data_IF_084142125150
#
_entry.id   IF_084142125150
#
_cell.length_a   1.000
_cell.length_b   1.000
_cell.length_c   1.000
_cell.angle_alpha   90.00
_cell.angle_beta   90.00
_cell.angle_gamma   90.00
#
_symmetry.space_group_name_H-M   'P 1'
#
loop_
_entity.id
_entity.type
_entity.pdbx_description
1 polymer ?
#
# COMPACT_ATOMS: atom_id res chain seq x y z
N UNK A 1 3.49 6.17 37.08
CA UNK A 1 4.69 7.23 37.95
C UNK A 1 3.89 7.21 39.39
N UNK A 2 4.69 6.62 40.17
CA UNK A 2 4.85 6.73 41.75
C UNK A 2 5.73 7.31 42.68
N UNK A 3 5.05 8.44 42.86
CA UNK A 3 5.94 9.73 43.81
C UNK A 3 6.64 9.41 45.12
N UNK A 4 7.50 9.43 45.89
CA UNK A 4 7.82 9.15 47.20
C UNK A 4 7.14 10.54 48.21
N UNK A 5 6.93 11.13 47.32
CA UNK A 5 6.63 13.05 48.03
C UNK A 5 5.50 13.40 47.16
N UNK A 6 4.77 14.09 47.84
CA UNK A 6 3.40 15.11 47.15
C UNK A 6 4.25 15.97 45.79
N UNK A 7 5.11 16.36 45.62
CA UNK A 7 6.21 17.18 44.96
C UNK A 7 6.12 16.38 43.57
N UNK A 8 6.38 15.11 43.44
CA UNK A 8 6.15 14.74 42.11
C UNK A 8 7.75 14.44 41.22
N UNK A 9 8.71 15.01 42.53
CA UNK A 9 10.26 15.01 41.72
C UNK A 9 10.66 14.34 40.96
N UNK A 10 11.57 14.58 40.04
CA UNK A 10 12.12 13.34 39.21
C UNK A 10 12.84 12.36 40.37
N UNK A 11 13.61 12.99 40.88
CA UNK A 11 14.47 12.47 41.52
C UNK A 11 14.00 11.55 43.04
N UNK A 12 12.81 11.57 43.27
CA UNK A 12 12.12 11.18 44.07
C UNK A 12 10.96 10.09 43.94
N UNK A 13 10.64 10.03 42.63
CA UNK A 13 9.79 9.23 41.79
C UNK A 13 10.16 8.27 41.28
N UNK A 14 8.97 6.83 41.65
CA UNK A 14 9.74 5.67 40.67
C UNK A 14 8.75 5.59 39.57
N UNK A 15 9.94 5.09 38.71
CA UNK A 15 8.85 5.20 36.75
C UNK A 15 8.64 3.45 36.40
N UNK A 16 7.40 3.05 37.20
CA UNK A 16 6.82 2.10 36.29
C UNK A 16 6.29 2.22 34.81
N UNK A 17 6.88 1.02 34.00
CA UNK A 17 6.47 1.11 32.60
C UNK A 17 5.37 0.40 32.48
N UNK A 18 4.19 0.37 31.84
CA UNK A 18 3.61 -0.05 31.78
C UNK A 18 2.88 0.11 29.83
N UNK A 19 2.23 -0.99 29.17
CA UNK A 19 1.72 -1.19 28.61
C UNK A 19 -0.30 -0.80 28.14
N UNK A 20 -0.76 0.32 27.53
CA UNK A 20 -1.86 0.27 27.81
C UNK A 20 -2.38 -0.43 26.47
N UNK A 21 -2.37 -1.65 26.34
CA UNK A 21 -2.82 -1.99 24.93
C UNK A 21 -4.39 -1.55 24.01
N UNK A 22 -4.94 -0.98 24.59
CA UNK A 22 -6.01 -0.32 23.98
C UNK A 22 -5.65 1.07 23.67
N UNK A 23 -5.06 2.06 24.00
CA UNK A 23 -4.20 3.12 23.62
C UNK A 23 -3.08 2.75 22.34
N UNK A 24 -2.16 1.69 22.60
CA UNK A 24 -1.37 1.46 21.63
C UNK A 24 -2.30 0.76 19.98
N UNK A 25 -3.55 -0.22 20.22
CA UNK A 25 -3.72 -0.27 19.47
C UNK A 25 -4.22 1.06 18.37
N UNK A 26 -5.56 1.41 19.00
CA UNK A 26 -5.89 2.95 18.65
C UNK A 26 -4.91 3.70 17.69
N UNK A 27 -3.65 3.81 18.51
CA UNK A 27 -2.67 4.46 17.32
C UNK A 27 -1.92 3.64 16.45
N UNK A 28 -1.88 2.78 16.21
CA UNK A 28 -1.90 1.87 15.09
C UNK A 28 -2.92 1.54 14.56
N UNK A 29 -4.02 1.61 14.17
CA UNK A 29 -5.11 1.66 13.63
C UNK A 29 -5.14 3.25 13.09
N UNK A 30 -5.05 4.27 13.44
CA UNK A 30 -4.70 5.54 12.80
C UNK A 30 -3.71 5.59 12.36
N UNK A 31 -2.46 5.03 12.52
CA UNK A 31 -1.21 5.34 11.49
C UNK A 31 -1.16 4.11 10.79
N UNK A 32 -2.05 2.84 10.81
CA UNK A 32 -2.49 2.35 9.40
C UNK A 32 -3.40 2.72 8.40
N UNK A 33 -4.28 3.21 9.22
CA UNK A 33 -5.47 4.47 7.98
C UNK A 33 -4.77 5.07 7.18
N UNK A 34 -3.64 6.02 7.46
CA UNK A 34 -3.24 6.96 7.18
C UNK A 34 -2.27 6.25 6.45
N UNK A 35 -1.35 5.52 6.54
CA UNK A 35 -0.03 4.57 5.20
C UNK A 35 -1.75 3.71 4.29
N UNK A 36 -2.59 3.69 4.46
CA UNK A 36 -3.60 2.67 3.63
C UNK A 36 -3.95 4.34 2.51
N UNK A 37 -4.17 5.34 3.43
CA UNK A 37 -4.20 6.62 1.99
C UNK A 37 -3.39 6.95 1.37
N UNK A 38 -1.88 6.68 2.13
CA UNK A 38 -0.76 7.42 1.31
C UNK A 38 -0.24 6.07 0.29
N UNK A 39 -0.82 4.67 0.36
CA UNK A 39 -0.50 3.87 -0.51
C UNK A 39 -1.57 4.00 -1.64
N UNK A 40 -2.67 4.37 -1.68
CA UNK A 40 -3.94 4.55 -2.61
C UNK A 40 -3.49 5.69 -3.32
N UNK A 41 -2.95 6.82 -2.56
CA UNK A 41 -2.70 8.14 -3.25
C UNK A 41 -1.40 7.95 -3.99
N UNK A 42 -0.30 7.28 -3.93
CA UNK A 42 1.44 6.62 -4.38
C UNK A 42 0.79 6.10 -5.53
N UNK A 43 -0.49 5.35 -5.48
CA UNK A 43 -0.98 4.20 -6.84
C UNK A 43 -1.53 4.63 -7.93
N UNK A 44 -2.40 5.63 -7.14
CA UNK A 44 -2.91 6.86 -8.30
C UNK A 44 -1.96 7.86 -8.96
N UNK A 45 -1.33 8.55 -8.74
CA UNK A 45 -0.03 8.96 -8.67
C UNK A 45 0.64 8.36 -10.28
N UNK A 46 1.27 7.14 -9.68
CA UNK A 46 1.92 6.10 -10.35
C UNK A 46 1.03 6.26 -11.92
N UNK A 47 0.03 6.04 -11.52
CA UNK A 47 -1.08 5.60 -12.71
C UNK A 47 -1.00 6.72 -13.69
N UNK A 48 -1.39 7.90 -13.29
CA UNK A 48 -1.48 9.03 -13.48
C UNK A 48 -0.07 9.70 -14.07
N UNK A 49 0.73 9.60 -13.66
CA UNK A 49 2.16 9.84 -14.65
C UNK A 49 2.56 9.22 -15.43
N UNK A 50 1.91 7.61 -15.66
CA UNK A 50 2.70 6.91 -16.56
C UNK A 50 1.45 6.61 -17.53
N UNK A 51 -0.25 7.12 -17.42
CA UNK A 51 -1.09 7.03 -18.24
C UNK A 51 -0.83 6.86 -19.68
N UNK A 52 0.07 7.81 -20.40
CA UNK A 52 -0.14 7.50 -21.97
C UNK A 52 0.46 6.13 -21.72
N UNK A 53 1.64 6.07 -21.37
CA UNK A 53 1.87 4.56 -21.64
C UNK A 53 1.33 2.92 -21.32
N UNK A 54 0.64 3.47 -20.29
CA UNK A 54 0.21 2.50 -19.92
C UNK A 54 -1.30 2.32 -21.20
N UNK A 55 -1.96 3.60 -21.57
CA UNK A 55 -3.21 3.54 -23.16
C UNK A 55 -2.50 3.03 -23.72
N UNK A 56 -1.26 2.97 -24.08
CA UNK A 56 -0.37 2.87 -25.39
C UNK A 56 -0.57 1.23 -25.34
N UNK A 57 0.05 0.93 -24.23
CA UNK A 57 0.30 -0.81 -23.76
C UNK A 57 -1.39 -1.82 -23.94
N UNK A 58 -2.37 -1.12 -23.37
CA UNK A 58 -3.73 -1.36 -23.02
C UNK A 58 -4.05 -2.04 -24.67
N UNK A 59 -3.92 -0.64 -25.70
CA UNK A 59 -4.63 -0.54 -26.91
C UNK A 59 -3.80 -1.58 -28.04
N UNK A 60 -2.36 -2.00 -27.43
CA UNK A 60 -1.81 -3.36 -28.17
C UNK A 60 -2.12 -4.39 -27.93
N UNK A 61 -2.31 -4.39 -26.57
CA UNK A 61 -3.02 -5.90 -26.00
C UNK A 61 -4.23 -6.44 -26.17
N UNK A 62 -4.97 -5.04 -26.35
CA UNK A 62 -6.71 -5.02 -27.20
C UNK A 62 -6.18 -5.44 -28.69
N UNK A 63 -5.78 -5.41 -29.73
CA UNK A 63 -5.72 -5.31 -31.35
C UNK A 63 -5.07 -7.00 -30.89
N UNK A 64 -4.05 -7.46 -30.23
CA UNK A 64 -3.45 -8.48 -30.09
C UNK A 64 -4.68 -9.32 -29.74
N UNK A 65 -5.59 -9.25 -28.55
CA UNK A 65 -6.76 -9.90 -28.58
C UNK A 65 -7.92 -10.02 -29.65
N UNK A 66 -7.96 -9.21 -30.10
CA UNK A 66 -8.76 -8.95 -30.58
C UNK A 66 -8.99 -9.95 -32.23
N UNK A 67 -7.76 -10.21 -32.63
CA UNK A 67 -7.17 -10.97 -33.69
C UNK A 67 -6.73 -12.42 -33.00
N UNK A 68 -7.63 -13.49 -32.87
CA UNK A 68 -7.23 -14.83 -32.66
C UNK A 68 -6.31 -15.36 -33.83
N UNK A 69 -6.12 -15.18 -34.91
CA UNK A 69 -5.65 -15.41 -36.09
C UNK A 69 -4.43 -14.81 -36.46
N UNK A 70 -3.67 -14.18 -35.77
CA UNK A 70 -2.43 -13.39 -36.33
C UNK A 70 -1.20 -14.38 -36.46
N UNK A 71 -0.56 -14.33 -37.53
CA UNK A 71 0.71 -14.96 -37.99
C UNK A 71 1.61 -14.40 -36.79
N UNK A 72 2.31 -15.36 -36.18
CA UNK A 72 3.81 -14.83 -35.85
C UNK A 72 4.35 -13.68 -35.83
N UNK A 73 4.75 -13.23 -37.30
CA UNK A 73 5.53 -11.91 -37.74
C UNK A 73 4.71 -10.96 -37.41
N UNK A 74 3.46 -11.04 -37.32
CA UNK A 74 2.48 -9.62 -37.47
C UNK A 74 2.66 -9.36 -35.96
N UNK A 75 2.34 -10.32 -34.65
CA UNK A 75 2.62 -10.35 -33.57
C UNK A 75 3.50 -9.64 -32.82
N UNK A 76 5.01 -9.85 -33.67
CA UNK A 76 6.21 -9.59 -33.28
C UNK A 76 6.56 -7.70 -33.89
N UNK A 77 5.45 -7.20 -35.14
CA UNK A 77 6.20 -5.73 -35.46
C UNK A 77 5.12 -5.16 -34.53
N UNK A 78 3.24 -5.91 -34.17
CA UNK A 78 2.85 -4.99 -33.02
C UNK A 78 3.86 -4.54 -31.55
N UNK A 79 4.29 -6.14 -31.44
CA UNK A 79 5.61 -5.79 -29.62
C UNK A 79 6.61 -4.49 -30.73
N UNK A 80 6.96 -5.07 -31.70
CA UNK A 80 8.01 -3.82 -31.85
C UNK A 80 7.61 -1.76 -31.68
N UNK A 81 6.37 -1.73 -31.66
CA UNK A 81 5.85 -0.99 -31.37
C UNK A 81 5.70 -0.15 -30.45
N UNK A 82 6.09 -0.63 -29.14
CA UNK A 82 6.61 -0.24 -27.98
C UNK A 82 8.25 -0.71 -27.89
N UNK A 83 9.24 0.07 -27.78
CA UNK A 83 10.79 0.59 -27.43
C UNK A 83 10.99 -0.32 -26.43
N UNK A 84 12.30 -0.63 -26.72
CA UNK A 84 12.98 -1.63 -25.58
C UNK A 84 12.51 -0.90 -24.32
N UNK A 85 13.16 0.73 -24.12
CA UNK A 85 13.22 1.24 -23.23
C UNK A 85 11.65 1.53 -22.91
N UNK A 86 10.88 1.75 -23.27
CA UNK A 86 9.46 2.29 -22.98
C UNK A 86 8.96 0.38 -22.17
N UNK A 87 9.57 -0.40 -22.36
CA UNK A 87 9.36 -2.05 -22.29
C UNK A 87 9.88 -2.18 -20.96
N UNK A 88 11.29 -1.63 -20.60
CA UNK A 88 12.01 -1.61 -19.16
C UNK A 88 11.22 -0.42 -18.02
N UNK A 89 10.48 0.86 -19.06
CA UNK A 89 9.78 1.36 -18.02
C UNK A 89 8.60 0.67 -17.53
N UNK A 90 7.56 0.03 -18.26
CA UNK A 90 6.32 -0.51 -17.79
C UNK A 90 6.69 -1.67 -17.03
N UNK A 91 7.51 -2.83 -16.92
CA UNK A 91 8.53 -3.71 -16.07
C UNK A 91 8.31 -2.64 -14.80
N UNK A 92 8.75 -1.67 -14.74
CA UNK A 92 9.21 -1.12 -13.34
C UNK A 92 7.63 -0.65 -13.14
N UNK A 93 6.87 0.02 -13.84
CA UNK A 93 5.71 0.39 -12.94
C UNK A 93 5.18 -0.60 -12.43
N UNK A 94 4.67 -2.04 -12.91
CA UNK A 94 4.09 -3.10 -12.92
C UNK A 94 5.03 -3.66 -11.73
N UNK A 95 5.78 -3.98 -11.54
CA UNK A 95 6.53 -4.20 -10.51
C UNK A 95 6.05 -3.01 -8.98
N UNK A 96 6.07 -1.65 -9.17
CA UNK A 96 5.90 -0.88 -8.38
C UNK A 96 4.43 -0.88 -7.95
N UNK A 97 3.22 -1.03 -8.96
CA UNK A 97 2.13 -1.12 -8.92
C UNK A 97 1.78 -2.16 -7.82
N UNK A 98 2.32 -3.32 -8.25
CA UNK A 98 2.19 -4.72 -7.28
C UNK A 98 2.62 -4.40 -5.88
N UNK A 99 3.51 -3.68 -5.49
CA UNK A 99 4.41 -3.56 -4.67
C UNK A 99 2.99 -3.11 -3.80
N UNK A 100 2.87 -1.65 -4.20
CA UNK A 100 1.52 -0.97 -3.30
C UNK A 100 0.37 -1.88 -3.24
N UNK A 101 -0.23 -2.66 -4.21
CA UNK A 101 -1.11 -3.53 -3.75
C UNK A 101 -1.17 -4.78 -2.73
N UNK A 102 -0.11 -4.92 -2.78
CA UNK A 102 0.23 -6.01 -1.64
C UNK A 102 0.16 -5.19 -0.38
N UNK A 103 1.21 -3.77 -0.38
CA UNK A 103 1.33 -3.12 1.08
C UNK A 103 -0.56 -2.45 1.21
N UNK A 104 -1.23 -2.48 0.42
CA UNK A 104 -3.04 -2.44 0.83
C UNK A 104 -3.17 -3.40 0.98
N UNK A 105 -2.92 -4.45 0.59
CA UNK A 105 -3.64 -5.65 1.21
C UNK A 105 -3.04 -6.42 2.88
N UNK A 106 -2.39 -5.69 2.90
CA UNK A 106 -1.24 -5.92 4.60
C UNK A 106 -1.77 -4.90 5.38
N UNK A 107 -2.09 -4.15 4.97
CA UNK A 107 -2.63 -2.88 5.66
C UNK A 107 -3.89 -3.31 6.16
N UNK A 108 -5.10 -3.50 5.27
CA UNK A 108 -6.45 -4.20 5.28
C UNK A 108 -6.30 -5.20 6.54
N UNK A 109 -5.76 -6.50 6.62
CA UNK A 109 -5.09 -7.46 7.47
C UNK A 109 -5.11 -6.82 8.83
N UNK A 110 -3.98 -5.92 9.02
CA UNK A 110 -3.48 -5.15 10.37
C UNK A 110 -4.72 -4.32 10.91
N UNK A 111 -5.84 -3.53 9.71
CA UNK A 111 -6.79 -2.47 10.44
C UNK A 111 -7.72 -3.74 10.69
N UNK A 112 -8.12 -4.59 10.16
CA UNK A 112 -9.19 -5.66 10.66
C UNK A 112 -8.82 -6.11 11.99
N UNK A 113 -7.39 -6.56 12.28
CA UNK A 113 -7.63 -6.79 13.31
C UNK A 113 -7.62 -6.59 14.67
N UNK A 114 -6.85 -4.91 14.33
CA UNK A 114 -7.11 -3.60 15.08
C UNK A 114 -8.60 -3.12 15.80
N UNK A 115 -9.52 -3.43 14.21
CA UNK A 115 -10.81 -2.99 14.67
C UNK A 115 -11.31 -4.08 15.28
N UNK A 116 -11.23 -4.69 15.13
CA UNK A 116 -11.37 -6.21 15.68
C UNK A 116 -11.46 -6.41 17.45
N UNK A 117 -10.05 -6.09 17.98
CA UNK A 117 -9.62 -5.80 19.09
C UNK A 117 -10.06 -4.63 19.98
N UNK A 118 -10.40 -3.74 19.30
CA UNK A 118 -10.75 -2.41 19.74
C UNK A 118 -12.11 -2.86 20.13
N UNK A 119 -13.37 -3.31 19.24
CA UNK A 119 -14.41 -3.24 19.41
C UNK A 119 -15.01 -4.61 20.73
N UNK A 120 -14.40 -5.54 20.63
CA UNK A 120 -14.38 -6.93 21.18
C UNK A 120 -14.32 -5.74 23.37
N UNK A 121 -13.29 -5.49 22.64
CA UNK A 121 -12.80 -4.84 24.43
C UNK A 121 -13.37 -3.64 24.54
N UNK A 122 -14.25 -3.05 24.10
CA UNK A 122 -15.78 -2.19 24.46
C UNK A 122 -17.12 -2.92 24.76
N UNK A 123 -16.71 -3.89 24.39
CA UNK A 123 -18.29 -4.86 24.49
C UNK A 123 -18.46 -5.61 26.19
N UNK A 124 -16.92 -5.45 26.76
CA UNK A 124 -16.43 -5.71 28.56
C UNK A 124 -16.87 -4.65 29.22
#
# INVERSE_FOLDING_TARGET
EVPKTPDHAPSRTFYLFGIQLNQVARMLLQKTTKAMLNVCLRRAHETQQHRRLLEKQQRMEAIIASMENLEEEQKTEIEEMVTPAEKAQLSKIKKMTHKLEQCESQLCDTMFVMEMYIKYTHMK
#
